data_IF_712975934595
#
_entry.id   IF_712975934595
#
_cell.length_a   1.000
_cell.length_b   1.000
_cell.length_c   1.000
_cell.angle_alpha   90.00
_cell.angle_beta   90.00
_cell.angle_gamma   90.00
#
_symmetry.space_group_name_H-M   'P 1'
#
loop_
_entity.id
_entity.type
_entity.pdbx_description
1 polymer ?
#
# COMPACT_ATOMS: atom_id res chain seq x y z
N UNK A 1 -22.49 29.39 -8.71
CA UNK A 1 -20.92 28.31 -7.74
C UNK A 1 -20.52 27.43 -9.48
N UNK A 2 -18.99 28.07 -9.06
CA UNK A 2 -17.58 27.12 -10.18
C UNK A 2 -18.36 25.59 -9.69
N UNK A 3 -18.60 25.10 -11.37
CA UNK A 3 -19.00 23.20 -11.47
C UNK A 3 -17.44 22.70 -11.45
N UNK A 4 -17.21 22.05 -10.65
CA UNK A 4 -15.80 21.26 -11.09
C UNK A 4 -16.35 19.97 -11.85
N UNK A 5 -15.58 19.50 -13.05
CA UNK A 5 -15.67 18.34 -13.50
C UNK A 5 -14.53 17.31 -12.61
N UNK A 6 -14.53 16.59 -12.12
CA UNK A 6 -14.11 15.53 -11.18
C UNK A 6 -13.98 13.74 -12.30
N UNK A 7 -12.84 13.54 -12.34
CA UNK A 7 -12.66 12.16 -12.56
C UNK A 7 -12.59 11.28 -11.47
N UNK A 8 -12.53 10.04 -11.78
CA UNK A 8 -12.56 9.04 -11.24
C UNK A 8 -12.10 7.93 -11.98
N UNK A 9 -10.69 6.84 -11.64
CA UNK A 9 -10.03 6.33 -12.13
C UNK A 9 -10.17 5.06 -11.07
N UNK A 10 -10.96 3.38 -11.16
CA UNK A 10 -11.16 2.59 -9.98
C UNK A 10 -10.18 1.30 -11.00
N UNK A 11 -9.65 0.92 -9.61
CA UNK A 11 -9.65 -0.84 -9.97
C UNK A 11 -10.42 -1.41 -8.89
N UNK A 12 -10.37 -2.74 -9.19
CA UNK A 12 -11.62 -4.16 -8.02
C UNK A 12 -10.91 -3.97 -6.54
N UNK A 13 -9.21 -3.38 -6.53
CA UNK A 13 -8.83 -3.26 -4.82
C UNK A 13 -8.88 -2.36 -4.24
N UNK A 14 -9.42 -0.92 -4.99
CA UNK A 14 -9.28 0.30 -4.74
C UNK A 14 -10.60 1.05 -5.72
N UNK A 15 -11.63 1.13 -5.09
CA UNK A 15 -12.88 1.34 -5.79
C UNK A 15 -12.66 2.97 -5.18
N UNK A 16 -12.28 4.36 -6.18
CA UNK A 16 -12.07 5.41 -6.25
C UNK A 16 -13.32 6.15 -6.19
N UNK A 17 -14.12 5.66 -6.93
CA UNK A 17 -15.35 6.34 -7.42
C UNK A 17 -16.21 6.25 -5.55
N UNK A 18 -16.17 5.37 -5.19
CA UNK A 18 -17.13 4.83 -3.84
C UNK A 18 -16.45 5.73 -3.28
N UNK A 19 -14.77 5.58 -2.56
CA UNK A 19 -14.55 6.65 -1.85
C UNK A 19 -14.58 7.75 -2.06
N UNK A 20 -14.80 8.71 -3.07
CA UNK A 20 -15.24 9.74 -3.66
C UNK A 20 -16.70 10.37 -3.06
N UNK A 21 -17.44 9.13 -3.42
CA UNK A 21 -18.94 9.88 -3.26
C UNK A 21 -18.80 9.73 -1.88
N UNK A 22 -18.29 9.00 -1.22
CA UNK A 22 -18.77 8.86 0.41
C UNK A 22 -17.60 10.09 1.10
N UNK A 23 -16.57 10.95 0.23
CA UNK A 23 -16.16 12.01 0.82
C UNK A 23 -17.22 12.93 0.79
N UNK A 24 -17.83 12.73 -0.43
CA UNK A 24 -18.53 14.14 -0.58
C UNK A 24 -20.15 14.40 0.03
N UNK A 25 -20.33 13.02 0.53
CA UNK A 25 -21.19 12.82 1.90
C UNK A 25 -20.97 13.12 3.06
N UNK A 26 -19.85 13.08 3.44
CA UNK A 26 -19.22 13.44 4.58
C UNK A 26 -19.31 15.41 4.90
N UNK A 27 -19.17 15.39 6.32
CA UNK A 27 -19.14 16.71 6.77
C UNK A 27 -18.05 17.23 6.37
N UNK A 28 -16.76 16.81 5.69
CA UNK A 28 -15.87 17.60 5.33
C UNK A 28 -15.83 17.60 4.04
N UNK A 29 -17.22 17.59 3.11
CA UNK A 29 -16.92 17.36 1.79
C UNK A 29 -16.95 19.31 1.27
N UNK A 30 -16.33 19.70 0.20
CA UNK A 30 -16.43 21.08 -0.45
C UNK A 30 -17.56 21.27 -0.17
N UNK A 31 -17.98 22.80 -0.14
CA UNK A 31 -19.63 23.30 -0.13
C UNK A 31 -19.20 24.21 -2.41
N UNK A 32 -18.90 23.16 -2.68
CA UNK A 32 -18.98 23.30 -4.03
C UNK A 32 -19.59 22.21 -5.09
N UNK A 33 -20.03 22.49 -6.13
CA UNK A 33 -20.51 21.76 -7.20
C UNK A 33 -19.50 20.99 -7.99
N UNK A 34 -19.69 19.39 -7.80
CA UNK A 34 -19.07 18.71 -8.49
C UNK A 34 -19.97 17.66 -9.81
N UNK A 35 -19.32 17.92 -10.83
CA UNK A 35 -19.88 16.85 -11.56
C UNK A 35 -18.56 15.43 -11.61
N UNK A 36 -18.99 14.63 -11.40
CA UNK A 36 -18.17 13.19 -11.19
C UNK A 36 -18.67 12.22 -12.77
N UNK A 37 -17.30 11.88 -13.17
CA UNK A 37 -16.90 10.98 -14.07
C UNK A 37 -16.07 9.97 -14.16
N UNK A 38 -16.41 8.69 -14.35
CA UNK A 38 -15.26 7.42 -14.01
C UNK A 38 -14.90 7.43 -15.27
N UNK A 39 -13.56 7.23 -15.15
CA UNK A 39 -12.71 6.97 -16.40
C UNK A 39 -12.19 5.19 -16.73
N UNK A 40 -12.13 5.06 -17.75
CA UNK A 40 -11.96 3.40 -17.73
C UNK A 40 -10.34 4.08 -18.30
N UNK A 41 -9.50 4.52 -17.84
CA UNK A 41 -8.02 4.82 -18.29
C UNK A 41 -7.14 5.78 -18.61
N UNK A 42 -6.20 5.90 -17.65
CA UNK A 42 -5.21 7.07 -17.72
C UNK A 42 -5.39 7.99 -19.09
N UNK A 43 -4.70 7.51 -19.98
CA UNK A 43 -4.33 8.12 -21.06
C UNK A 43 -5.52 8.86 -21.51
N UNK A 44 -6.63 8.21 -21.59
CA UNK A 44 -8.14 9.01 -21.47
C UNK A 44 -8.32 10.07 -20.75
N UNK A 45 -7.71 10.12 -19.54
CA UNK A 45 -8.66 10.89 -18.49
C UNK A 45 -7.20 12.02 -18.79
N UNK A 46 -6.36 11.62 -18.78
CA UNK A 46 -5.27 12.91 -19.18
C UNK A 46 -5.40 13.96 -20.36
N UNK A 47 -5.90 13.01 -21.49
CA UNK A 47 -6.66 14.10 -22.63
C UNK A 47 -7.80 15.15 -22.43
N UNK A 48 -8.58 14.50 -21.38
CA UNK A 48 -9.41 15.54 -20.74
C UNK A 48 -8.97 16.58 -20.33
N UNK A 49 -8.05 16.00 -19.17
CA UNK A 49 -7.62 17.22 -18.33
C UNK A 49 -6.66 18.05 -19.36
N UNK A 50 -6.05 17.71 -20.20
CA UNK A 50 -5.34 18.68 -21.41
C UNK A 50 -6.36 19.44 -21.83
N UNK A 51 -7.63 18.90 -22.57
CA UNK A 51 -8.32 19.72 -23.09
C UNK A 51 -9.53 20.69 -22.30
N UNK A 52 -9.41 20.63 -21.01
CA UNK A 52 -10.25 21.68 -19.86
C UNK A 52 -11.51 21.16 -19.58
N UNK A 53 -12.07 19.65 -20.17
CA UNK A 53 -13.33 19.33 -20.39
C UNK A 53 -13.26 18.21 -18.69
N UNK A 54 -12.18 17.91 -18.07
CA UNK A 54 -11.76 17.55 -16.86
C UNK A 54 -11.12 18.55 -16.26
N UNK A 55 -11.32 18.72 -15.02
CA UNK A 55 -10.65 19.61 -13.98
C UNK A 55 -9.92 18.75 -12.78
N UNK A 56 -9.85 17.72 -12.50
CA UNK A 56 -9.59 17.02 -11.74
C UNK A 56 -9.31 15.48 -11.58
N UNK A 57 -8.49 14.47 -11.70
CA UNK A 57 -8.64 13.22 -11.40
C UNK A 57 -8.32 12.50 -10.32
N UNK A 58 -8.97 11.66 -9.52
CA UNK A 58 -8.39 10.70 -8.89
C UNK A 58 -8.14 9.45 -9.08
N UNK A 59 -7.44 8.78 -8.91
CA UNK A 59 -7.06 7.53 -9.01
C UNK A 59 -6.16 7.01 -7.85
N UNK A 60 -5.64 5.47 -7.92
CA UNK A 60 -4.73 4.67 -7.07
C UNK A 60 -3.34 4.99 -7.94
N UNK A 61 -2.37 5.84 -6.88
CA UNK A 61 -1.48 5.98 -7.25
C UNK A 61 -0.43 4.69 -7.64
N UNK A 62 -0.61 4.23 -7.51
CA UNK A 62 0.10 2.80 -8.03
C UNK A 62 -0.21 2.56 -9.19
N UNK A 63 -1.26 3.01 -10.42
CA UNK A 63 -1.55 3.27 -11.40
C UNK A 63 -0.36 4.60 -12.21
N UNK A 64 0.13 5.23 -11.30
CA UNK A 64 0.80 6.15 -11.60
C UNK A 64 2.30 5.57 -11.64
N UNK A 65 2.84 4.98 -11.05
CA UNK A 65 4.32 4.71 -11.59
C UNK A 65 4.98 4.21 -12.63
N UNK A 66 6.15 5.04 -12.87
CA UNK A 66 6.28 5.19 -14.00
C UNK A 66 5.52 6.04 -15.16
N UNK A 67 4.52 6.55 -14.52
CA UNK A 67 3.29 7.60 -15.86
C UNK A 67 4.63 8.57 -16.30
N UNK A 68 5.14 9.21 -15.48
CA UNK A 68 5.96 11.01 -15.90
C UNK A 68 6.18 10.96 -17.27
N UNK A 69 6.40 10.79 -18.11
CA UNK A 69 6.21 10.86 -19.56
C UNK A 69 4.91 11.28 -19.52
N UNK A 70 4.16 10.60 -19.63
CA UNK A 70 2.61 11.06 -20.21
C UNK A 70 2.35 12.22 -19.72
N UNK A 71 2.11 11.87 -18.15
CA UNK A 71 1.96 13.01 -16.83
C UNK A 71 2.73 14.49 -17.90
N UNK A 72 3.66 14.32 -18.34
CA UNK A 72 4.59 15.82 -18.50
C UNK A 72 3.80 16.21 -19.80
N UNK A 73 3.87 14.93 -21.16
CA UNK A 73 3.44 15.44 -22.23
C UNK A 73 1.75 16.19 -22.18
N UNK A 74 0.90 15.37 -21.23
CA UNK A 74 -0.22 16.36 -20.84
C UNK A 74 -0.28 17.19 -19.96
N UNK A 75 0.66 18.05 -19.79
CA UNK A 75 0.88 18.97 -19.18
C UNK A 75 0.25 19.13 -17.41
N UNK A 76 0.42 17.76 -16.89
CA UNK A 76 -0.64 17.68 -15.97
C UNK A 76 0.85 17.46 -14.61
N UNK A 77 0.06 17.12 -13.41
CA UNK A 77 0.61 17.21 -12.28
C UNK A 77 0.56 16.48 -10.95
N UNK A 78 0.71 16.26 -10.34
CA UNK A 78 0.05 15.48 -8.84
C UNK A 78 -0.10 16.50 -8.12
N UNK A 79 -1.46 17.00 -7.83
CA UNK A 79 -1.63 18.27 -7.01
C UNK A 79 -2.15 18.10 -5.65
N UNK A 80 -2.41 16.54 -5.45
CA UNK A 80 -2.95 16.30 -3.96
C UNK A 80 -2.20 14.75 -3.95
N UNK A 81 -3.04 14.34 -2.71
CA UNK A 81 -2.91 12.84 -2.46
C UNK A 81 -3.94 12.53 -0.78
N UNK A 82 -4.52 11.65 -1.01
CA UNK A 82 -5.42 10.96 -0.07
C UNK A 82 -5.57 9.65 0.58
N UNK A 83 -5.72 9.47 2.07
CA UNK A 83 -5.78 7.86 2.11
C UNK A 83 -6.99 7.48 2.72
N UNK A 84 -7.34 6.34 1.67
CA UNK A 84 -8.73 6.15 2.07
C UNK A 84 -9.07 5.32 3.33
N UNK A 85 -7.96 4.88 3.79
CA UNK A 85 -7.84 4.37 5.14
C UNK A 85 -7.93 2.59 5.51
N UNK A 86 -8.56 2.39 4.00
CA UNK A 86 -8.92 0.92 3.97
C UNK A 86 -7.70 -0.09 4.36
N UNK A 87 -7.47 -1.32 5.47
CA UNK A 87 -7.23 -1.75 5.41
C UNK A 87 -6.78 -2.99 4.63
N UNK A 88 -5.40 -3.55 4.28
CA UNK A 88 -4.70 -3.96 3.44
C UNK A 88 -4.93 -5.35 2.29
N UNK A 89 -4.54 -6.39 2.55
CA UNK A 89 -4.79 -7.99 2.68
C UNK A 89 -4.94 -8.72 3.88
N UNK A 90 -6.00 -9.77 3.11
CA UNK A 90 -6.09 -11.03 4.42
C UNK A 90 -6.18 -11.78 3.88
N UNK A 91 -5.88 -12.97 4.98
CA UNK A 91 -5.95 -13.96 4.89
C UNK A 91 -7.34 -14.42 5.04
N UNK A 92 -7.67 -15.67 3.66
CA UNK A 92 -9.32 -16.07 4.24
C UNK A 92 -8.81 -17.44 4.05
N UNK A 93 -9.21 -18.27 5.77
CA UNK A 93 -8.84 -19.25 6.08
C UNK A 93 -9.46 -19.36 7.08
N UNK A 94 -9.89 -21.08 7.77
CA UNK A 94 -10.28 -21.45 8.75
C UNK A 94 -9.09 -20.81 10.28
N UNK A 95 -7.86 -21.05 9.87
CA UNK A 95 -6.63 -21.06 10.81
C UNK A 95 -5.90 -19.74 10.91
N UNK A 96 -5.76 -18.65 11.58
CA UNK A 96 -4.49 -17.71 10.77
C UNK A 96 -3.37 -18.64 10.86
N UNK A 97 -2.04 -17.74 10.40
CA UNK A 97 -1.37 -18.16 9.75
C UNK A 97 -0.43 -18.77 10.54
N UNK A 98 -0.28 -18.76 12.03
CA UNK A 98 0.64 -19.64 12.90
C UNK A 98 0.20 -21.01 13.27
N UNK A 99 -1.13 -21.25 12.97
CA UNK A 99 -1.81 -22.67 13.22
C UNK A 99 -2.21 -23.37 11.82
N UNK A 100 -1.44 -22.96 10.32
CA UNK A 100 -1.78 -23.24 9.34
C UNK A 100 -1.03 -24.91 9.48
N UNK A 101 -1.41 -25.95 8.91
CA UNK A 101 -0.49 -27.06 8.60
C UNK A 101 0.65 -27.01 8.14
N UNK A 102 1.60 -27.52 8.34
CA UNK A 102 3.13 -27.42 7.79
C UNK A 102 3.87 -27.49 6.35
N UNK A 103 2.14 -27.94 5.52
CA UNK A 103 2.39 -28.56 4.27
C UNK A 103 0.95 -27.80 3.24
N UNK A 104 0.50 -26.76 4.29
CA UNK A 104 -0.66 -25.93 4.04
C UNK A 104 -0.44 -25.09 2.66
N UNK A 105 -1.46 -25.15 1.79
CA UNK A 105 -1.30 -24.46 0.74
C UNK A 105 -2.12 -23.08 0.57
N UNK A 106 -1.23 -21.70 -0.06
CA UNK A 106 -2.01 -20.74 0.79
C UNK A 106 -1.50 -19.97 -0.71
N UNK A 107 -2.83 -19.74 -1.67
CA UNK A 107 -2.24 -18.49 -3.14
C UNK A 107 -2.43 -17.39 -2.61
N UNK A 108 -1.65 -16.86 -3.29
CA UNK A 108 -1.47 -15.16 -3.04
C UNK A 108 -0.86 -14.94 -4.40
N UNK A 109 -1.50 -13.63 -5.17
CA UNK A 109 -1.36 -12.93 -6.08
C UNK A 109 0.31 -12.12 -6.11
N UNK A 110 0.34 -11.36 -4.78
CA UNK A 110 1.40 -10.59 -4.68
C UNK A 110 2.63 -11.28 -4.11
N UNK A 111 3.38 -11.42 -5.02
CA UNK A 111 4.85 -12.02 -4.90
C UNK A 111 5.89 -11.47 -3.18
N UNK A 112 5.55 -10.08 -3.03
CA UNK A 112 5.61 -9.74 -2.00
C UNK A 112 4.85 -10.46 -0.53
N UNK A 113 3.80 -10.42 -0.89
CA UNK A 113 3.00 -11.52 0.36
C UNK A 113 3.11 -12.89 0.62
N UNK A 114 3.88 -13.84 -0.52
CA UNK A 114 4.25 -15.11 -0.81
C UNK A 114 5.58 -14.90 0.22
N UNK A 115 6.42 -14.11 -0.41
CA UNK A 115 7.41 -13.95 0.54
C UNK A 115 7.78 -13.65 2.11
N UNK A 116 6.98 -13.12 2.39
CA UNK A 116 6.08 -12.63 3.75
C UNK A 116 5.73 -13.72 4.55
N UNK A 117 4.50 -14.62 3.98
CA UNK A 117 4.34 -15.61 4.59
C UNK A 117 5.12 -16.55 4.65
N UNK A 118 5.91 -16.59 3.85
CA UNK A 118 7.47 -17.79 3.71
C UNK A 118 8.46 -17.69 5.48
N UNK A 119 8.36 -16.07 5.10
CA UNK A 119 9.28 -15.69 6.42
C UNK A 119 8.29 -16.16 7.55
N UNK A 120 7.17 -16.02 7.72
CA UNK A 120 6.35 -15.76 9.32
C UNK A 120 6.16 -17.20 8.99
N UNK A 121 5.94 -18.50 8.71
CA UNK A 121 5.33 -19.69 8.48
C UNK A 121 6.40 -20.97 7.70
N UNK A 122 7.25 -21.21 8.28
CA UNK A 122 7.99 -21.82 7.26
C UNK A 122 7.77 -23.42 7.50
N UNK A 123 7.62 -23.91 6.03
CA UNK A 123 6.83 -24.83 5.27
C UNK A 123 5.80 -24.90 4.74
N UNK A 124 5.27 -23.67 4.49
CA UNK A 124 3.80 -23.75 4.09
C UNK A 124 4.24 -23.57 2.47
N UNK A 125 3.35 -23.82 1.99
CA UNK A 125 3.48 -23.99 0.11
C UNK A 125 2.70 -22.98 -0.57
N UNK A 126 3.74 -21.69 -0.44
CA UNK A 126 2.97 -20.45 -0.64
C UNK A 126 3.22 -20.02 -2.28
N UNK A 127 2.18 -20.25 -2.88
CA UNK A 127 2.05 -19.96 -4.57
C UNK A 127 1.11 -19.04 -5.43
N UNK A 128 1.68 -18.30 -6.32
CA UNK A 128 0.65 -17.53 -7.39
C UNK A 128 0.02 -18.84 -7.74
N UNK A 129 -1.35 -18.48 -8.26
CA UNK A 129 -2.46 -18.87 -8.72
C UNK A 129 -2.26 -19.37 -9.94
N UNK A 130 -1.40 -18.81 -11.21
CA UNK A 130 -0.94 -19.69 -12.41
C UNK A 130 0.42 -20.55 -11.77
N UNK A 131 1.14 -20.42 -10.99
CA UNK A 131 1.74 -21.53 -10.71
C UNK A 131 0.88 -23.20 -10.09
N UNK A 132 0.03 -22.97 -9.49
CA UNK A 132 -1.05 -23.55 -8.89
C UNK A 132 -1.56 -24.45 -9.40
N UNK A 133 -2.07 -23.17 -11.01
CA UNK A 133 -3.00 -24.22 -12.18
C UNK A 133 -1.83 -24.85 -12.80
N UNK A 134 -0.15 -24.33 -13.24
CA UNK A 134 0.85 -25.25 -13.95
C UNK A 134 0.62 -26.63 -12.73
N UNK A 135 1.06 -26.31 -11.78
CA UNK A 135 1.21 -27.91 -10.95
C UNK A 135 0.07 -28.84 -11.17
N UNK A 136 -0.87 -28.32 -11.11
CA UNK A 136 -1.96 -29.18 -10.84
C UNK A 136 -2.53 -29.95 -12.16
N UNK A 137 -2.09 -29.07 -13.07
CA UNK A 137 -2.35 -29.17 -14.93
C UNK A 137 -3.68 -28.88 -14.84
N UNK A 138 -4.20 -27.52 -14.75
CA UNK A 138 -5.47 -27.52 -15.27
C UNK A 138 -5.50 -26.21 -16.16
N UNK A 139 -6.69 -26.59 -16.91
CA UNK A 139 -6.95 -25.58 -18.00
C UNK A 139 -7.56 -24.36 -17.39
N UNK A 140 -6.96 -23.07 -17.07
CA UNK A 140 -8.07 -22.04 -15.93
C UNK A 140 -7.00 -21.05 -16.94
N UNK A 141 -8.17 -19.94 -17.11
CA UNK A 141 -8.06 -19.05 -17.21
C UNK A 141 -9.20 -18.17 -16.27
N UNK A 142 -8.56 -16.76 -16.64
CA UNK A 142 -9.35 -15.57 -15.58
C UNK A 142 -9.32 -14.04 -16.72
N UNK A 143 -10.80 -14.07 -16.49
CA UNK A 143 -10.57 -12.60 -17.61
C UNK A 143 -10.87 -11.30 -16.77
N UNK A 144 -10.47 -11.46 -15.44
CA UNK A 144 -10.42 -10.65 -14.81
C UNK A 144 -10.22 -11.15 -13.03
N UNK A 145 -9.60 -9.92 -12.31
CA UNK A 145 -8.98 -9.82 -10.84
C UNK A 145 -10.17 -10.80 -10.10
N UNK A 146 -11.66 -10.14 -10.00
CA UNK A 146 -12.95 -10.61 -9.15
C UNK A 146 -13.06 -12.01 -9.45
N UNK A 147 -13.27 -12.77 -10.87
CA UNK A 147 -13.12 -14.36 -11.03
C UNK A 147 -11.75 -14.96 -10.63
N UNK A 148 -10.80 -14.60 -10.99
CA UNK A 148 -9.95 -14.97 -10.42
C UNK A 148 -9.96 -15.60 -8.50
N UNK A 149 -10.38 -14.09 -7.71
CA UNK A 149 -10.66 -14.28 -6.42
C UNK A 149 -11.24 -15.29 -6.38
N UNK A 150 -12.59 -15.58 -6.73
CA UNK A 150 -14.08 -16.32 -6.67
C UNK A 150 -13.75 -17.50 -7.02
N UNK A 151 -12.87 -17.95 -8.07
CA UNK A 151 -12.45 -19.25 -8.20
C UNK A 151 -11.41 -19.96 -6.77
N UNK A 152 -10.29 -18.73 -6.30
CA UNK A 152 -9.74 -19.10 -5.39
C UNK A 152 -10.29 -19.44 -4.39
N UNK A 153 -11.82 -19.18 -3.85
CA UNK A 153 -12.35 -19.45 -2.54
C UNK A 153 -12.96 -20.72 -3.32
N UNK A 154 -13.54 -21.00 -4.73
CA UNK A 154 -14.23 -22.55 -4.81
C UNK A 154 -13.09 -23.50 -4.64
N UNK A 155 -11.55 -23.43 -4.86
CA UNK A 155 -10.50 -24.25 -3.98
C UNK A 155 -10.66 -24.17 -2.86
N UNK A 156 -10.43 -23.28 -2.29
CA UNK A 156 -10.84 -23.41 -0.16
C UNK A 156 -12.23 -24.15 -0.11
N UNK A 157 -13.12 -23.52 -0.47
CA UNK A 157 -14.37 -24.71 0.25
C UNK A 157 -14.60 -26.52 -0.40
N UNK A 158 -13.50 -26.58 -1.60
CA UNK A 158 -13.18 -27.65 -2.08
C UNK A 158 -12.19 -28.42 -1.14
N UNK A 159 -11.05 -27.87 -0.20
CA UNK A 159 -10.35 -28.18 0.08
C UNK A 159 -9.05 -28.44 -0.17
N UNK A 160 -9.14 -27.76 -1.37
CA UNK A 160 -8.02 -28.29 -2.24
C UNK A 160 -6.75 -26.85 -2.02
N UNK A 161 -7.30 -26.05 -1.13
CA UNK A 161 -6.58 -25.46 -0.52
C UNK A 161 -6.44 -25.06 1.14
N UNK A 162 -5.71 -24.52 1.61
CA UNK A 162 -5.77 -24.27 2.90
C UNK A 162 -6.25 -22.67 3.31
N UNK A 163 -6.29 -22.06 2.43
CA UNK A 163 -6.75 -20.48 2.36
C UNK A 163 -5.94 -19.74 1.11
N UNK A 164 -6.22 -18.37 1.13
CA UNK A 164 -5.68 -17.39 0.00
C UNK A 164 -6.13 -15.91 0.50
N UNK A 165 -4.60 -15.44 -0.19
CA UNK A 165 -4.86 -13.37 0.12
C UNK A 165 -5.21 -12.88 -0.66
N UNK A 166 -6.50 -12.26 -0.18
CA UNK A 166 -7.18 -11.33 -0.91
C UNK A 166 -7.30 -9.95 -0.43
N UNK A 167 -7.58 -8.61 -0.90
CA UNK A 167 -7.92 -7.16 -0.72
C UNK A 167 -8.71 -7.53 0.28
N UNK A 168 -8.84 -6.79 0.63
CA UNK A 168 -9.96 -6.93 2.22
C UNK A 168 -11.50 -6.62 1.19
N UNK A 169 -11.25 -5.03 0.41
CA UNK A 169 -12.42 -4.71 -0.64
C UNK A 169 -13.06 -5.64 -1.03
N UNK A 170 -11.79 -6.50 -2.19
CA UNK A 170 -12.50 -7.67 -3.17
C UNK A 170 -13.26 -8.44 -2.08
N UNK A 171 -12.77 -9.15 -0.63
CA UNK A 171 -13.15 -9.69 0.27
C UNK A 171 -14.59 -9.03 0.09
N UNK A 172 -15.12 -8.26 1.05
CA UNK A 172 -16.58 -7.29 1.18
C UNK A 172 -17.10 -7.35 -0.13
N UNK A 173 -16.46 -7.43 -1.43
CA UNK A 173 -17.68 -7.17 -2.60
C UNK A 173 -17.71 -8.53 -3.23
N UNK A 174 -17.30 -9.27 -2.69
CA UNK A 174 -17.77 -11.03 -3.01
C UNK A 174 -18.61 -11.72 -1.99
N UNK A 175 -18.94 -10.92 -0.82
CA UNK A 175 -19.39 -11.71 0.12
C UNK A 175 -18.96 -12.91 0.54
N UNK A 176 -17.94 -12.89 0.95
CA UNK A 176 -16.85 -14.30 1.51
C UNK A 176 -17.24 -14.55 2.79
N UNK A 177 -18.33 -15.68 3.14
CA UNK A 177 -18.23 -15.89 4.39
C UNK A 177 -17.19 -16.47 5.71
N UNK A 178 -16.35 -17.26 4.58
CA UNK A 178 -15.04 -17.55 5.71
C UNK A 178 -14.17 -16.48 6.51
N UNK A 179 -13.79 -17.61 7.73
CA UNK A 179 -12.91 -16.40 8.49
C UNK A 179 -11.82 -15.95 7.78
N UNK A 180 -11.60 -13.63 8.19
CA UNK A 180 -10.51 -13.46 7.73
C UNK A 180 -9.84 -13.19 8.67
N UNK A 181 -8.32 -13.14 8.17
CA UNK A 181 -7.14 -12.61 9.51
C UNK A 181 -6.49 -11.83 8.69
N UNK A 182 -6.39 -10.25 8.96
CA UNK A 182 -5.73 -9.60 9.15
C UNK A 182 -4.41 -9.50 8.60
N UNK A 183 -3.53 -9.36 7.34
CA UNK A 183 -2.01 -9.05 7.67
C UNK A 183 -2.09 -7.33 7.92
N UNK A 184 -0.98 -7.49 10.05
CA UNK A 184 -1.37 -6.01 10.00
C UNK A 184 0.58 -5.73 9.74
N UNK A 185 0.91 -4.33 9.18
CA UNK A 185 2.18 -3.84 9.10
C UNK A 185 2.82 -3.86 10.65
N UNK A 186 1.89 -3.90 11.97
CA UNK A 186 2.67 -4.12 13.57
C UNK A 186 2.32 -5.59 13.93
N UNK A 187 3.36 -5.96 14.68
CA UNK A 187 2.77 -7.59 15.40
C UNK A 187 1.93 -6.95 16.63
N UNK A 188 1.12 -7.74 16.60
CA UNK A 188 -0.03 -7.51 17.45
C UNK A 188 0.81 -8.08 18.99
N UNK A 189 2.04 -8.93 18.98
CA UNK A 189 2.03 -8.97 20.37
C UNK A 189 3.72 -8.84 19.84
N UNK A 190 5.06 -9.35 20.92
CA UNK A 190 6.43 -8.78 20.62
C UNK A 190 6.49 -10.63 19.83
N UNK A 191 7.47 -10.20 18.97
CA UNK A 191 8.05 -11.75 18.44
C UNK A 191 6.70 -11.98 16.76
N UNK A 192 5.87 -11.43 16.89
CA UNK A 192 4.46 -11.91 16.16
C UNK A 192 5.28 -11.68 15.22
N UNK A 193 4.90 -12.16 13.59
CA UNK A 193 4.95 -11.36 12.67
C UNK A 193 4.18 -9.93 12.01
N UNK A 194 5.51 -9.38 11.14
CA UNK A 194 4.61 -8.28 10.01
C UNK A 194 4.92 -8.50 8.18
N UNK A 195 3.92 -7.54 8.31
CA UNK A 195 3.64 -7.58 6.45
C UNK A 195 3.13 -6.21 6.50
N UNK A 196 4.84 -5.66 5.89
CA UNK A 196 4.21 -4.60 5.45
C UNK A 196 3.43 -4.69 3.56
N UNK A 197 2.65 -3.41 3.64
CA UNK A 197 1.56 -3.63 2.29
C UNK A 197 2.75 -3.25 1.00
N UNK A 198 2.39 -3.76 0.00
CA UNK A 198 2.90 -3.24 -1.17
C UNK A 198 2.92 -2.02 -1.43
N UNK A 199 4.12 -1.44 -2.01
CA UNK A 199 4.21 0.27 -2.32
C UNK A 199 2.52 0.78 -2.88
N UNK A 200 2.57 2.14 -2.45
CA UNK A 200 1.10 2.83 -3.37
C UNK A 200 -0.08 2.36 -2.37
N UNK A 201 0.58 1.23 -1.69
CA UNK A 201 -1.34 1.12 -1.22
C UNK A 201 -1.87 1.92 -0.41
N UNK A 202 -3.19 2.13 -0.33
CA UNK A 202 -3.82 2.78 0.30
C UNK A 202 -3.67 4.05 0.31
N UNK A 203 -3.24 4.29 -0.81
CA UNK A 203 -2.96 5.70 -1.51
C UNK A 203 -3.72 6.38 -2.56
N UNK A 204 -4.42 7.62 -2.58
CA UNK A 204 -5.02 8.19 -4.02
C UNK A 204 -4.20 9.42 -4.25
N UNK A 205 -4.02 9.48 -5.52
CA UNK A 205 -3.69 10.78 -5.40
C UNK A 205 -4.88 11.45 -6.57
N UNK A 206 -4.23 13.35 -6.50
CA UNK A 206 -5.44 13.53 -7.09
C UNK A 206 -4.56 14.35 -8.35
N UNK A 207 -4.72 14.16 -9.89
CA UNK A 207 -4.20 14.98 -10.43
C UNK A 207 -5.01 15.98 -11.26
N UNK A 208 -4.33 17.03 -11.97
CA UNK A 208 -4.93 17.94 -12.52
C UNK A 208 -3.44 18.31 -13.64
N UNK A 209 -4.49 19.85 -14.01
CA UNK A 209 -3.21 20.64 -14.81
C UNK A 209 -1.97 21.07 -13.80
N UNK A 210 -1.13 21.76 -14.27
CA UNK A 210 0.27 22.00 -13.69
C UNK A 210 -0.66 23.57 -13.36
N UNK A 211 0.03 23.81 -12.58
CA UNK A 211 -0.92 25.47 -12.41
C UNK A 211 -2.51 25.31 -11.65
N UNK A 212 -3.01 24.56 -11.83
CA UNK A 212 -4.44 24.39 -11.16
C UNK A 212 -4.27 25.13 -9.14
N UNK A 213 -5.95 25.68 -9.32
CA UNK A 213 -5.79 26.54 -8.03
C UNK A 213 -5.44 25.71 -6.69
N UNK A 214 -4.78 26.19 -6.02
CA UNK A 214 -3.78 25.30 -4.79
C UNK A 214 -5.04 24.79 -4.12
N UNK A 215 -5.81 26.40 -3.66
CA UNK A 215 -7.13 26.19 -3.20
C UNK A 215 -8.62 25.51 -3.26
N UNK A 216 -8.76 24.68 -4.53
CA UNK A 216 -9.28 23.98 -4.53
C UNK A 216 -9.08 21.96 -4.88
N UNK A 217 -7.88 22.28 -4.84
CA UNK A 217 -7.21 20.81 -5.03
C UNK A 217 -7.19 20.49 -3.29
N UNK A 218 -6.66 21.74 -2.40
CA UNK A 218 -6.68 21.29 -1.07
C UNK A 218 -7.88 20.71 -0.34
N UNK A 219 -8.69 21.34 -1.09
CA UNK A 219 -10.18 20.67 -0.40
C UNK A 219 -10.06 18.68 -0.31
N UNK A 220 -9.46 18.24 -1.38
CA UNK A 220 -9.22 16.90 -1.79
C UNK A 220 -8.08 16.32 -1.80
N UNK A 221 -6.83 16.93 -0.62
CA UNK A 221 -6.02 16.53 -0.39
C UNK A 221 -6.10 16.53 1.57
N UNK A 222 -5.16 15.74 1.59
CA UNK A 222 -4.84 15.20 2.95
C UNK A 222 -3.19 15.76 3.46
N UNK A 223 -3.04 16.18 4.04
CA UNK A 223 -1.09 16.26 4.41
C UNK A 223 -0.66 15.07 5.10
N UNK A 224 -1.30 13.79 5.49
CA UNK A 224 -1.24 12.32 5.47
C UNK A 224 -0.73 11.84 4.13
N UNK A 225 -1.72 11.76 3.05
CA UNK A 225 -1.91 11.54 1.57
C UNK A 225 -0.12 12.18 0.63
N UNK A 226 -0.43 13.54 1.14
CA UNK A 226 0.35 14.29 0.35
C UNK A 226 2.09 13.64 0.97
N UNK A 227 2.25 13.58 2.02
CA UNK A 227 3.19 13.10 2.92
C UNK A 227 3.36 11.82 2.19
N UNK A 228 2.73 11.00 1.97
CA UNK A 228 2.89 9.15 1.82
C UNK A 228 3.26 9.31 0.53
N UNK A 229 2.92 10.33 -0.38
CA UNK A 229 3.01 10.34 -1.82
C UNK A 229 4.43 10.85 -1.91
N UNK A 230 4.87 12.09 -1.35
CA UNK A 230 6.20 12.12 -1.41
C UNK A 230 7.00 11.53 -1.36
N UNK A 231 6.97 10.56 -0.06
CA UNK A 231 7.86 9.81 0.74
C UNK A 231 7.90 8.24 -0.18
N UNK A 232 6.79 8.04 -0.97
CA UNK A 232 6.79 6.74 -1.41
C UNK A 232 7.21 6.98 -3.03
N UNK A 233 7.22 7.96 -3.71
CA UNK A 233 7.44 8.25 -4.66
C UNK A 233 9.12 9.20 -5.29
N UNK A 234 9.16 9.19 -4.17
CA UNK A 234 10.90 9.64 -3.54
C UNK A 234 11.87 8.39 -4.03
N UNK A 235 11.33 7.29 -2.74
CA UNK A 235 11.76 6.18 -2.39
C UNK A 235 12.24 5.15 -3.98
N UNK A 236 10.81 5.29 -4.54
CA UNK A 236 10.43 4.68 -5.84
C UNK A 236 10.09 4.98 -6.84
N UNK A 237 9.90 6.17 -7.47
CA UNK A 237 10.03 6.61 -8.66
C UNK A 237 10.69 6.18 -9.56
N UNK A 238 12.06 5.80 -9.26
CA UNK A 238 13.06 5.17 -10.24
C UNK A 238 13.17 3.59 -10.54
N UNK A 239 12.94 2.88 -9.21
CA UNK A 239 12.75 1.49 -9.54
C UNK A 239 11.49 0.86 -10.53
N UNK A 240 12.10 -0.10 -10.92
CA UNK A 240 11.69 -0.78 -12.34
C UNK A 240 10.14 -1.63 -11.40
N UNK A 241 9.04 -1.83 -12.42
CA UNK A 241 8.10 -2.32 -11.92
C UNK A 241 7.98 -3.58 -11.36
N UNK A 242 9.07 -4.66 -11.64
CA UNK A 242 9.47 -5.85 -11.55
C UNK A 242 9.92 -6.29 -9.93
N UNK A 243 10.99 -5.18 -9.64
CA UNK A 243 11.79 -4.23 -8.21
C UNK A 243 10.52 -4.31 -7.23
N UNK A 244 9.58 -3.43 -7.86
CA UNK A 244 8.73 -2.55 -6.77
C UNK A 244 7.64 -4.16 -6.45
N UNK A 245 7.27 -5.14 -7.03
CA UNK A 245 6.56 -6.19 -6.61
C UNK A 245 7.22 -7.01 -5.49
N UNK A 246 8.71 -6.75 -4.97
CA UNK A 246 9.78 -7.28 -4.10
C UNK A 246 9.49 -6.55 -2.74
N UNK A 247 9.26 -5.34 -2.60
CA UNK A 247 8.80 -4.24 -2.21
C UNK A 247 7.94 -3.84 -1.14
N UNK A 248 8.20 -4.21 0.13
CA UNK A 248 7.05 -3.71 1.50
C UNK A 248 7.22 -2.33 1.98
N UNK A 249 6.27 -1.51 1.92
CA UNK A 249 6.88 -0.13 2.30
C UNK A 249 5.40 0.66 2.85
N UNK A 250 5.60 0.83 4.33
CA UNK A 250 4.72 1.55 4.87
C UNK A 250 5.03 3.06 5.10
N UNK A 251 4.10 3.99 5.37
CA UNK A 251 4.19 5.53 5.40
C UNK A 251 2.97 6.11 6.44
N UNK A 252 2.96 6.63 7.28
CA UNK A 252 1.73 7.24 7.69
C UNK A 252 1.99 7.98 8.83
N UNK A 253 1.11 8.78 9.31
CA UNK A 253 1.21 9.86 10.12
C UNK A 253 0.79 9.09 11.60
N UNK A 254 1.63 9.32 12.95
CA UNK A 254 1.28 8.87 14.05
C UNK A 254 1.46 10.11 15.35
N UNK A 255 0.42 9.62 16.27
CA UNK A 255 0.22 10.61 16.86
C UNK A 255 1.38 9.99 18.45
N UNK A 256 1.94 11.21 18.96
CA UNK A 256 2.94 10.70 19.97
C UNK A 256 2.45 9.63 20.85
N UNK A 257 1.37 10.05 21.23
CA UNK A 257 0.62 9.26 22.54
C UNK A 257 0.18 7.80 22.08
N UNK A 258 -0.22 7.63 20.73
CA UNK A 258 -0.21 6.11 20.04
C UNK A 258 1.04 5.05 19.98
N UNK A 259 2.19 6.37 20.03
CA UNK A 259 3.85 5.17 20.12
C UNK A 259 4.08 4.88 21.38
N UNK A 260 3.81 5.68 22.42
CA UNK A 260 4.16 5.57 23.89
C UNK A 260 3.24 4.63 24.40
N UNK A 261 1.75 4.38 23.83
CA UNK A 261 1.30 3.17 24.39
C UNK A 261 1.52 1.60 23.39
N UNK A 262 2.39 2.01 22.34
CA UNK A 262 2.75 0.80 21.89
C UNK A 262 4.30 0.43 22.48
N UNK A 263 4.96 1.51 23.22
CA UNK A 263 6.31 1.15 23.65
C UNK A 263 6.13 0.53 24.90
N UNK A 264 5.22 1.15 25.53
CA UNK A 264 5.01 0.78 27.05
C UNK A 264 4.39 -0.62 27.33
N UNK A 265 3.35 -1.09 26.68
CA UNK A 265 2.67 -2.15 25.70
C UNK A 265 3.93 -3.44 25.29
N UNK A 266 4.97 -3.16 25.00
CA UNK A 266 5.90 -3.91 24.53
C UNK A 266 7.26 -4.11 25.20
N UNK A 267 7.11 -3.22 26.12
CA UNK A 267 8.52 -2.68 26.86
C UNK A 267 9.62 -2.15 26.25
N UNK A 268 9.28 -1.08 25.35
CA UNK A 268 10.13 -1.16 23.96
C UNK A 268 10.91 0.24 25.21
N UNK A 269 12.03 0.18 25.72
CA UNK A 269 12.58 1.35 26.60
C UNK A 269 13.23 2.73 25.69
N UNK A 270 14.15 1.78 24.64
CA UNK A 270 14.41 2.99 23.16
C UNK A 270 13.53 3.69 22.94
N UNK A 271 12.19 3.13 22.32
CA UNK A 271 11.48 3.87 21.80
C UNK A 271 10.82 5.05 23.01
N UNK A 272 10.81 4.58 24.11
CA UNK A 272 10.06 5.44 25.47
C UNK A 272 11.27 6.04 25.39
N UNK A 273 12.47 6.31 25.45
CA UNK A 273 13.70 6.86 25.69
C UNK A 273 14.00 7.98 24.89
N UNK A 274 13.32 7.58 23.47
CA UNK A 274 13.80 8.43 22.47
C UNK A 274 12.78 9.85 22.34
N UNK A 275 11.58 9.73 22.71
CA UNK A 275 10.57 10.73 23.10
C UNK A 275 10.39 11.78 23.82
N UNK A 276 11.32 10.87 25.08
CA UNK A 276 11.44 12.17 26.27
C UNK A 276 12.93 12.61 26.56
N UNK A 277 12.95 13.52 27.14
CA UNK A 277 14.15 14.28 27.55
C UNK A 277 14.64 13.75 29.37
N UNK A 278 15.53 14.39 29.32
CA UNK A 278 16.00 13.77 30.54
C UNK A 278 15.50 14.50 31.65
N UNK A 279 14.17 14.92 32.05
CA UNK A 279 13.04 15.56 33.26
C UNK A 279 11.91 14.38 32.47
N UNK A 280 11.94 13.78 31.51
CA UNK A 280 10.69 12.94 31.33
C UNK A 280 9.21 13.49 30.32
N UNK A 281 9.71 14.91 30.07
CA UNK A 281 8.82 15.32 29.09
C UNK A 281 9.04 14.97 27.50
N UNK A 282 7.94 15.41 27.29
CA UNK A 282 7.64 14.51 25.49
C UNK A 282 8.69 15.95 24.65
N UNK A 283 9.45 15.18 23.85
CA UNK A 283 10.36 15.75 23.06
C UNK A 283 9.79 16.97 22.01
N UNK A 284 8.72 16.25 21.50
CA UNK A 284 8.06 16.88 20.69
C UNK A 284 6.41 17.07 21.26
N UNK A 285 5.09 17.72 20.55
CA UNK A 285 4.25 17.84 20.38
C UNK A 285 3.59 17.73 19.03
N UNK A 286 4.68 17.35 17.89
CA UNK A 286 4.23 17.40 16.74
C UNK A 286 3.94 16.24 16.19
N UNK A 287 3.00 16.10 15.00
CA UNK A 287 2.88 14.72 14.13
C UNK A 287 3.93 14.13 14.13
N UNK A 288 4.37 12.76 14.52
CA UNK A 288 5.47 12.01 13.95
C UNK A 288 4.71 11.11 12.23
N UNK A 289 6.04 11.15 11.47
CA UNK A 289 5.80 10.18 9.99
C UNK A 289 6.78 9.15 10.22
N UNK A 290 5.91 8.35 10.34
CA UNK A 290 6.93 6.66 10.15
C UNK A 290 6.47 6.47 9.29
N UNK A 291 8.19 5.81 8.24
CA UNK A 291 8.40 5.62 7.38
C UNK A 291 9.12 3.78 7.19
N UNK A 292 8.31 3.18 6.60
CA UNK A 292 9.29 1.80 6.91
C UNK A 292 9.52 1.05 5.37
N UNK A 293 10.40 0.59 5.08
CA UNK A 293 10.85 0.07 3.89
C UNK A 293 11.21 -1.45 4.15
N UNK A 294 11.06 -2.52 3.03
CA UNK A 294 11.70 -4.14 3.26
C UNK A 294 11.63 -4.48 2.11
N UNK A 295 12.81 -5.16 1.80
CA UNK A 295 12.68 -6.27 1.13
C UNK A 295 13.41 -7.94 0.94
N UNK A 296 12.68 -8.70 0.88
CA UNK A 296 12.65 -10.27 1.31
C UNK A 296 12.58 -10.74 0.17
N UNK A 297 13.85 -11.87 0.38
CA UNK A 297 14.58 -12.90 -0.44
C UNK A 297 13.59 -13.67 -0.84
N UNK A 298 13.35 -14.48 -1.84
CA UNK A 298 12.71 -15.68 -2.47
C UNK A 298 12.41 -16.35 -1.58
N UNK A 299 13.22 -17.07 -0.66
CA UNK A 299 12.95 -18.41 0.38
C UNK A 299 12.54 -17.52 1.69
N UNK A 300 12.49 -16.59 1.61
CA UNK A 300 11.82 -15.45 3.26
C UNK A 300 12.73 -15.74 4.09
N UNK A 301 13.43 -15.66 3.96
CA UNK A 301 14.65 -15.97 5.44
C UNK A 301 15.42 -14.99 5.56
N UNK A 302 15.70 -14.16 4.65
CA UNK A 302 16.35 -13.06 4.29
C UNK A 302 15.55 -11.94 4.27
N UNK A 303 16.07 -10.95 5.24
CA UNK A 303 14.87 -9.32 5.19
C UNK A 303 16.07 -8.02 5.05
N UNK A 304 15.69 -7.28 4.14
CA UNK A 304 16.57 -6.22 4.63
C UNK A 304 15.53 -5.38 4.92
N UNK A 305 15.49 -4.30 5.53
CA UNK A 305 14.70 -3.09 6.30
C UNK A 305 15.06 -2.12 6.61
N UNK A 306 14.62 -0.71 6.46
CA UNK A 306 15.18 0.41 7.16
C UNK A 306 13.82 0.94 7.71
N UNK A 307 13.53 1.31 8.78
CA UNK A 307 12.97 1.97 9.97
C UNK A 307 13.27 3.39 10.10
N UNK A 308 12.30 4.37 9.96
CA UNK A 308 12.16 5.61 10.68
C UNK A 308 10.93 6.16 11.52
N UNK A 309 11.12 6.76 12.25
CA UNK A 309 9.66 7.46 13.16
C UNK A 309 10.46 8.98 13.36
N UNK A 310 10.35 10.29 12.60
CA UNK A 310 10.93 11.48 12.95
C UNK A 310 9.50 12.37 13.13
N UNK A 311 9.94 13.61 13.81
CA UNK A 311 8.57 14.64 13.29
C UNK A 311 9.01 15.48 12.19
N UNK A 312 7.42 15.84 12.05
CA UNK A 312 6.68 15.96 10.43
C UNK A 312 7.50 16.96 9.95
N UNK A 313 8.30 18.07 11.30
CA UNK A 313 9.44 18.95 10.51
C UNK A 313 10.60 18.29 10.27
N UNK A 314 11.02 17.24 10.33
CA UNK A 314 11.94 16.94 9.78
C UNK A 314 12.47 15.71 8.68
N UNK A 315 11.09 15.44 8.65
CA UNK A 315 10.61 13.87 7.51
C UNK A 315 11.06 14.15 6.17
N UNK A 316 11.68 15.39 5.60
CA UNK A 316 11.71 15.39 4.57
C UNK A 316 13.28 15.17 4.51
N UNK A 317 14.18 15.63 5.33
CA UNK A 317 15.72 15.38 5.81
C UNK A 317 15.40 13.74 6.15
N UNK A 318 15.19 13.36 7.00
CA UNK A 318 15.08 12.01 7.25
C UNK A 318 14.98 11.44 5.70
N UNK A 319 14.06 11.17 4.79
CA UNK A 319 13.41 10.29 3.95
C UNK A 319 14.78 10.60 2.83
N UNK A 320 15.78 11.56 2.87
CA UNK A 320 17.06 11.63 1.45
C UNK A 320 18.41 10.92 2.72
N UNK A 321 17.99 10.72 3.89
CA UNK A 321 19.42 10.16 4.80
C UNK A 321 18.69 8.30 4.57
N UNK A 322 17.31 8.16 4.52
CA UNK A 322 16.88 6.87 5.01
C UNK A 322 17.12 5.97 3.56
N UNK A 323 16.53 6.82 2.46
CA UNK A 323 16.83 6.37 1.04
C UNK A 323 18.41 5.68 0.35
N UNK A 324 19.57 6.57 1.20
CA UNK A 324 20.70 6.31 0.58
C UNK A 324 20.93 5.30 1.49
N UNK A 325 20.72 5.15 3.18
CA UNK A 325 20.79 4.08 3.61
C UNK A 325 20.60 2.44 3.23
N UNK A 326 19.10 2.59 2.51
CA UNK A 326 18.55 1.39 1.62
C UNK A 326 18.97 0.85 0.78
N UNK A 327 19.38 2.28 -0.49
CA UNK A 327 20.97 2.11 -1.20
C UNK A 327 22.12 1.16 -0.82
N UNK A 328 22.55 1.80 -0.13
CA UNK A 328 23.85 1.42 0.39
C UNK A 328 23.63 -0.60 1.15
N UNK A 329 22.32 -0.17 2.02
CA UNK A 329 22.17 -1.77 1.90
C UNK A 329 22.07 -2.86 1.24
N UNK A 330 21.59 -2.63 0.42
CA UNK A 330 21.08 -3.58 -1.12
C UNK A 330 22.51 -3.60 -1.79
N UNK A 331 23.30 -2.64 -1.84
CA UNK A 331 23.93 -2.54 -2.88
C UNK A 331 25.24 -3.67 -2.24
N UNK A 332 25.67 -3.48 -0.96
CA UNK A 332 26.39 -4.69 -0.06
C UNK A 332 25.69 -5.72 0.06
N UNK A 333 25.09 -5.86 0.21
CA UNK A 333 24.01 -7.26 -0.18
C UNK A 333 24.01 -7.75 -1.48
N UNK A 334 24.17 -7.53 -2.38
CA UNK A 334 24.55 -7.77 -3.96
C UNK A 334 25.89 -8.02 -4.32
N UNK A 335 27.21 -7.31 -3.33
CA UNK A 335 28.66 -7.67 -2.84
C UNK A 335 28.48 -8.97 -2.44
N UNK A 336 27.68 -9.44 -1.17
CA UNK A 336 27.69 -10.73 -0.58
C UNK A 336 27.37 -11.96 -1.49
N UNK A 337 26.95 -11.41 -2.95
CA UNK A 337 26.10 -12.86 -3.42
C UNK A 337 24.60 -12.95 -3.21
N UNK A 338 24.01 -11.96 -2.22
CA UNK A 338 22.55 -11.97 -2.50
C UNK A 338 21.35 -11.51 -2.70
N UNK A 339 20.72 -12.14 -3.97
CA UNK A 339 20.32 -11.17 -4.75
C UNK A 339 18.34 -11.23 -4.45
N UNK A 340 17.77 -10.13 -4.05
CA UNK A 340 16.71 -9.56 -3.84
C UNK A 340 15.84 -9.47 -4.81
N UNK A 341 16.12 -9.22 -6.15
CA UNK A 341 15.47 -8.79 -6.84
C UNK A 341 15.17 -9.95 -8.34
N UNK A 342 16.06 -10.60 -8.39
CA UNK A 342 16.04 -11.19 -9.18
C UNK A 342 15.76 -12.93 -8.55
N UNK A 343 15.10 -13.72 -9.78
CA UNK A 343 13.93 -14.93 -9.43
C UNK A 343 15.12 -16.18 -9.44
#
# INVERSE_FOLDING_TARGET
METINFGTLSIPSCPVDSYIEKFLESSEAPEISINSKEYGSLTIALKNLQKGNLDLLAMPAKLLHGKQLEMNEANCEVLGARTPRTPNMVLVSENKIQYQPKSGIILSQSKLVRRQLRRSRRGLRVLSPNAFIEIEKREKTYENELEMYSWMETLRENKEIDGYIIPRVIYSTLNISERRHTLLPDPQNLGDDHFLPSPYSDLLVIIGRKKYPKKITSLFSEIEGETMWKIQNYFLGEIDEKRLENIGMLTRHRQMSTLMTLAEKHKDLTMEQAFHNSEGESTTNEVLVEFRIETISNDGRRTIAVDRVVPYSKYEIAMVATERDWRMVIERSQTDGIDFFNN
#
